data_IF_097365387796
#
_entry.id   IF_097365387796
#
_cell.length_a   1.000
_cell.length_b   1.000
_cell.length_c   1.000
_cell.angle_alpha   90.00
_cell.angle_beta   90.00
_cell.angle_gamma   90.00
#
_symmetry.space_group_name_H-M   'P 1'
#
loop_
_entity.id
_entity.type
_entity.pdbx_description
1 polymer ?
#
# COMPACT_ATOMS: atom_id res chain seq x y z
N UNK A 1 20.57 -15.23 -9.89
CA UNK A 1 20.19 -15.35 -8.67
C UNK A 1 18.88 -15.35 -8.26
N UNK A 2 18.01 -16.51 -8.32
CA UNK A 2 16.66 -16.41 -8.09
C UNK A 2 15.91 -16.66 -7.08
N UNK A 3 15.37 -15.53 -6.55
CA UNK A 3 14.08 -15.90 -5.51
C UNK A 3 13.47 -16.54 -6.09
N UNK A 4 13.15 -17.76 -5.36
CA UNK A 4 12.06 -18.59 -5.67
C UNK A 4 10.79 -18.45 -4.11
N UNK A 5 9.89 -18.62 -4.74
CA UNK A 5 8.89 -18.72 -3.62
C UNK A 5 8.12 -17.83 -2.88
N UNK A 6 6.34 -17.58 -3.39
CA UNK A 6 5.55 -17.94 -2.76
C UNK A 6 4.14 -17.93 -3.47
N UNK A 7 3.94 -19.25 -3.69
CA UNK A 7 2.51 -19.74 -3.76
C UNK A 7 1.95 -19.02 -2.81
N UNK A 8 0.92 -18.32 -2.69
CA UNK A 8 -0.34 -17.90 -1.41
C UNK A 8 -1.66 -18.46 -2.09
N UNK A 9 -2.49 -19.15 -2.06
CA UNK A 9 -3.66 -19.17 -2.27
C UNK A 9 -4.39 -18.48 -1.42
N UNK A 10 -4.74 -17.59 -1.20
CA UNK A 10 -4.95 -16.65 -0.15
C UNK A 10 -6.47 -16.44 -0.19
N UNK A 11 -6.85 -17.86 0.65
CA UNK A 11 -8.79 -17.76 0.92
C UNK A 11 -8.67 -17.28 2.38
N UNK A 12 -9.63 -16.27 2.11
CA UNK A 12 -9.52 -15.58 3.46
C UNK A 12 -10.17 -16.11 4.55
N UNK A 13 -9.76 -15.25 5.56
CA UNK A 13 -10.08 -15.22 7.31
C UNK A 13 -10.10 -13.72 7.26
N UNK A 14 -11.21 -13.01 7.55
CA UNK A 14 -11.36 -11.64 7.76
C UNK A 14 -11.63 -12.12 9.43
N UNK A 15 -10.32 -11.73 10.57
CA UNK A 15 -10.32 -12.14 11.33
C UNK A 15 -9.62 -11.17 12.76
N UNK A 16 -9.77 -9.69 12.66
CA UNK A 16 -9.14 -8.47 13.27
C UNK A 16 -7.81 -8.48 13.36
N UNK A 17 -7.13 -9.19 12.57
CA UNK A 17 -5.59 -9.12 12.57
C UNK A 17 -4.84 -7.80 11.40
N UNK A 18 -4.06 -7.78 11.57
CA UNK A 18 -3.56 -6.92 10.18
C UNK A 18 -3.33 -8.12 9.18
N UNK A 19 -3.30 -7.25 7.75
CA UNK A 19 -3.51 -8.24 6.54
C UNK A 19 -2.49 -8.79 6.26
N UNK A 20 -2.23 -10.13 6.07
CA UNK A 20 -1.17 -11.13 6.24
C UNK A 20 -0.19 -10.51 4.80
N UNK A 21 0.25 -9.62 4.19
CA UNK A 21 0.72 -8.77 3.93
C UNK A 21 2.09 -8.03 4.47
N UNK A 22 0.87 -6.94 5.43
CA UNK A 22 1.95 -6.24 6.30
C UNK A 22 2.74 -7.19 6.80
N UNK A 23 4.22 -6.14 6.97
CA UNK A 23 5.41 -7.37 7.69
C UNK A 23 5.91 -7.53 6.32
N UNK A 24 5.38 -8.25 5.51
CA UNK A 24 6.04 -8.75 3.72
C UNK A 24 6.66 -7.81 2.95
N UNK A 25 7.11 -8.13 1.83
CA UNK A 25 7.31 -7.83 0.69
C UNK A 25 6.47 -7.49 0.01
N UNK A 26 6.31 -5.98 0.02
CA UNK A 26 5.56 -6.08 -1.26
C UNK A 26 5.69 -6.63 -2.49
N UNK A 27 4.19 -6.89 -3.45
CA UNK A 27 4.82 -7.44 -4.50
C UNK A 27 4.73 -5.89 -5.76
N UNK A 28 4.77 -6.43 -6.49
CA UNK A 28 5.44 -5.22 -7.67
C UNK A 28 3.77 -4.68 -8.37
N UNK A 29 3.13 -4.09 -7.48
CA UNK A 29 1.52 -3.74 -7.84
C UNK A 29 1.87 -2.82 -9.22
N UNK A 30 0.89 -3.45 -9.88
CA UNK A 30 0.68 -2.39 -11.67
C UNK A 30 -1.06 -2.24 -11.53
N UNK A 31 -1.10 -0.80 -11.91
CA UNK A 31 -2.26 -0.06 -12.52
C UNK A 31 -2.33 -0.44 -13.59
N UNK A 32 -3.97 -0.26 -13.70
CA UNK A 32 -3.86 -0.44 -15.31
C UNK A 32 -3.47 0.72 -16.74
N UNK A 33 -3.12 1.79 -15.94
CA UNK A 33 -2.35 2.51 -16.77
C UNK A 33 -1.29 2.63 -16.61
N UNK A 34 -0.02 1.08 -16.86
CA UNK A 34 1.27 0.78 -16.82
C UNK A 34 2.25 1.07 -15.39
N UNK A 35 1.45 2.03 -14.84
CA UNK A 35 1.94 2.45 -13.23
C UNK A 35 2.79 1.38 -12.83
N UNK A 36 4.07 1.06 -12.27
CA UNK A 36 4.64 -0.02 -11.38
C UNK A 36 5.00 0.46 -10.31
N UNK A 37 4.78 -0.32 -8.82
CA UNK A 37 5.20 0.30 -7.46
C UNK A 37 6.58 0.31 -8.05
N UNK A 38 7.15 -0.69 -8.09
CA UNK A 38 9.03 -0.20 -8.48
C UNK A 38 9.25 0.89 -8.72
N UNK A 39 8.67 1.28 -10.06
CA UNK A 39 9.00 2.78 -10.58
C UNK A 39 8.52 3.84 -9.63
N UNK A 40 7.54 4.00 -8.45
CA UNK A 40 6.93 4.59 -7.81
C UNK A 40 8.01 4.75 -6.56
N UNK A 41 8.33 3.54 -6.57
CA UNK A 41 9.77 3.99 -4.97
C UNK A 41 11.33 4.11 -6.23
N UNK A 42 10.85 4.53 -6.91
CA UNK A 42 12.90 4.99 -7.75
C UNK A 42 13.48 6.35 -6.65
N UNK A 43 12.40 7.02 -6.38
CA UNK A 43 13.24 8.10 -5.25
C UNK A 43 13.09 8.33 -3.91
N UNK A 44 12.82 6.73 -3.77
CA UNK A 44 13.51 6.58 -1.74
C UNK A 44 12.30 7.03 -0.84
N UNK A 45 10.64 7.05 -1.61
CA UNK A 45 9.99 7.69 -0.98
C UNK A 45 9.00 6.44 -1.16
N UNK A 46 8.09 6.47 0.89
CA UNK A 46 7.13 5.02 0.75
C UNK A 46 6.06 5.26 -0.40
N UNK A 47 5.43 4.94 -0.21
CA UNK A 47 4.11 4.44 -1.98
C UNK A 47 2.89 4.37 -0.67
N UNK A 48 1.69 4.84 -1.65
CA UNK A 48 0.38 4.43 -0.99
C UNK A 48 -0.29 4.42 -2.13
N UNK A 49 -0.65 3.22 -2.76
CA UNK A 49 -1.52 2.59 -3.83
C UNK A 49 -2.89 2.37 -3.13
N UNK A 50 -3.83 3.36 -3.80
CA UNK A 50 -4.83 3.16 -3.75
C UNK A 50 -5.90 2.50 -4.60
N UNK A 51 -6.26 1.40 -4.80
CA UNK A 51 -7.25 0.77 -5.66
C UNK A 51 -8.75 1.13 -5.55
N UNK A 52 -9.04 1.89 -4.70
CA UNK A 52 -10.42 2.01 -4.61
C UNK A 52 -10.72 3.16 -5.68
N UNK A 53 -12.38 2.77 -5.76
CA UNK A 53 -12.95 3.90 -6.81
C UNK A 53 -13.14 5.52 -6.31
N UNK A 54 -13.21 5.08 -5.38
CA UNK A 54 -13.40 6.55 -4.48
C UNK A 54 -12.27 7.12 -4.02
N UNK A 55 -11.02 6.46 -4.05
CA UNK A 55 -9.72 7.20 -3.69
C UNK A 55 -9.55 7.90 -2.39
N UNK A 56 -10.20 6.87 -1.17
CA UNK A 56 -10.44 7.41 -0.04
C UNK A 56 -9.06 8.09 0.64
N UNK A 57 -7.94 7.46 0.52
CA UNK A 57 -6.62 7.73 0.44
C UNK A 57 -6.08 8.71 -0.04
N UNK A 58 -6.52 9.67 -0.63
CA UNK A 58 -5.88 10.89 -1.50
C UNK A 58 -5.87 11.91 -0.59
N UNK A 59 -7.10 12.49 0.06
CA UNK A 59 -6.61 13.19 1.26
C UNK A 59 -5.97 12.92 2.36
N UNK A 60 -5.83 12.11 3.03
CA UNK A 60 -4.89 11.60 4.08
C UNK A 60 -3.59 11.23 3.84
N UNK A 61 -3.00 10.87 2.79
CA UNK A 61 -1.82 10.73 1.78
C UNK A 61 -1.50 12.24 2.15
N UNK A 62 -1.97 13.36 1.72
CA UNK A 62 -1.23 14.42 1.53
C UNK A 62 -0.81 14.70 2.70
N UNK A 63 -1.34 14.44 3.90
CA UNK A 63 -0.28 15.06 4.82
C UNK A 63 0.65 14.14 5.46
N UNK A 64 1.01 13.48 4.44
CA UNK A 64 2.68 13.17 4.25
C UNK A 64 3.08 13.17 2.90
N UNK A 65 3.13 14.51 2.02
CA UNK A 65 3.73 15.05 1.13
C UNK A 65 5.10 14.82 1.28
N UNK A 66 5.75 14.57 0.20
CA UNK A 66 7.26 14.62 0.73
C UNK A 66 7.89 12.95 0.85
N UNK A 67 7.09 12.74 2.04
CA UNK A 67 7.80 11.45 2.89
C UNK A 67 6.96 9.91 1.79
N UNK A 68 5.54 10.06 1.38
CA UNK A 68 4.63 9.65 0.64
C UNK A 68 4.16 9.78 -0.14
N UNK A 69 4.89 8.99 -1.45
CA UNK A 69 3.37 9.30 -2.53
C UNK A 69 2.63 8.67 -2.68
N UNK A 70 1.65 9.48 -3.51
CA UNK A 70 0.39 8.84 -3.77
C UNK A 70 -0.05 8.48 -4.78
N UNK A 71 -0.37 7.30 -5.21
CA UNK A 71 -0.75 7.01 -6.98
C UNK A 71 -1.99 6.03 -6.26
N UNK A 72 -3.10 6.45 -7.43
CA UNK A 72 -4.58 6.04 -7.31
C UNK A 72 -4.92 5.35 -8.88
N UNK A 73 -5.53 4.12 -8.85
CA UNK A 73 -6.13 3.32 -10.27
C UNK A 73 -6.45 2.14 -9.82
N UNK A 74 -6.70 1.97 -10.86
CA UNK A 74 -7.24 -0.07 -10.99
C UNK A 74 -5.98 -0.42 -11.21
N UNK A 75 -6.01 -1.84 -10.12
CA UNK A 75 -4.97 -2.82 -9.85
C UNK A 75 -5.08 -3.67 -11.21
N UNK A 76 -4.04 -4.07 -12.08
CA UNK A 76 -4.56 -5.35 -12.69
C UNK A 76 -4.25 -6.53 -11.72
N UNK A 77 -3.70 -6.77 -10.61
CA UNK A 77 -3.96 -7.41 -9.61
C UNK A 77 -3.92 -7.30 -8.03
N UNK A 78 -5.07 -7.24 -7.37
CA UNK A 78 -4.74 -6.31 -6.10
C UNK A 78 -4.66 -7.34 -4.80
N UNK A 79 -4.95 -8.26 -5.35
CA UNK A 79 -4.85 -9.69 -4.30
C UNK A 79 -5.95 -9.56 -3.51
N UNK A 80 -7.15 -8.79 -4.14
CA UNK A 80 -8.35 -8.31 -2.92
C UNK A 80 -8.17 -7.24 -2.13
N UNK A 81 -7.14 -6.61 -1.94
CA UNK A 81 -7.10 -5.13 -1.51
C UNK A 81 -7.90 -3.77 -1.83
N UNK A 82 -7.87 -3.33 -1.29
CA UNK A 82 -8.54 -1.85 -1.39
C UNK A 82 -7.31 -0.55 -1.64
N UNK A 83 -6.23 -0.97 -0.82
CA UNK A 83 -5.35 0.24 -0.91
C UNK A 83 -3.75 -0.68 -0.48
N UNK A 84 -3.05 -0.10 -0.45
CA UNK A 84 -1.74 -0.52 0.69
C UNK A 84 -0.85 0.16 0.97
N UNK A 85 0.06 0.83 1.98
CA UNK A 85 1.04 1.64 1.93
C UNK A 85 2.38 0.78 1.83
N UNK A 86 3.40 1.13 1.41
CA UNK A 86 5.00 0.33 1.13
C UNK A 86 5.77 1.38 1.87
N UNK A 87 7.05 0.88 2.56
CA UNK A 87 7.89 1.92 3.59
C UNK A 87 8.90 1.56 2.01
N UNK A 88 9.56 2.71 1.79
CA UNK A 88 10.62 2.74 1.11
C UNK A 88 11.43 1.70 0.98
N UNK A 89 11.80 0.72 1.52
CA UNK A 89 12.77 -0.63 1.91
C UNK A 89 11.98 -1.68 1.22
N UNK A 90 10.11 -1.10 0.52
CA UNK A 90 9.33 -2.45 0.28
C UNK A 90 8.96 -3.43 0.90
N UNK A 91 8.93 -2.91 2.23
CA UNK A 91 7.78 -3.91 2.95
C UNK A 91 6.79 -3.13 3.44
N UNK A 92 5.39 -4.07 3.07
CA UNK A 92 4.05 -3.29 3.70
C UNK A 92 3.99 -2.92 4.89
N UNK A 93 4.10 -1.68 5.01
CA UNK A 93 3.62 -0.85 6.67
C UNK A 93 1.66 -1.23 6.72
N UNK A 94 0.85 -1.07 5.91
CA UNK A 94 -0.32 -1.37 6.23
C UNK A 94 -1.17 -2.02 4.90
N UNK A 95 -1.90 -2.55 4.70
CA UNK A 95 -3.42 -2.89 3.79
C UNK A 95 -4.46 -2.55 4.11
N UNK A 96 -5.05 -1.92 2.91
CA UNK A 96 -6.52 -2.25 3.71
C UNK A 96 -7.53 -3.17 2.51
N UNK A 97 -8.64 -3.04 2.92
CA UNK A 97 -9.95 -3.96 2.41
C UNK A 97 -10.63 -2.84 0.83
N UNK A 98 -11.09 -3.11 0.59
CA UNK A 98 -11.77 -2.39 -0.75
C UNK A 98 -12.68 -1.42 -0.57
N UNK A 99 -12.76 -1.15 1.11
CA UNK A 99 -12.74 0.22 1.69
C UNK A 99 -11.98 0.38 2.27
N UNK A 100 -10.87 1.06 2.27
CA UNK A 100 -9.78 1.36 2.85
C UNK A 100 -9.88 2.25 4.38
N UNK A 101 -9.64 1.70 5.65
CA UNK A 101 -10.02 2.72 6.57
C UNK A 101 -8.56 3.52 6.66
N UNK A 102 -9.13 4.78 6.43
CA UNK A 102 -8.39 6.47 6.74
C UNK A 102 -7.62 6.15 7.82
N UNK A 103 -8.83 6.03 9.03
CA UNK A 103 -7.91 5.83 10.61
C UNK A 103 -6.53 5.20 10.78
N UNK A 104 -6.76 3.97 10.72
CA UNK A 104 -6.36 3.22 10.17
C UNK A 104 -4.78 3.13 9.82
N UNK A 105 -4.87 3.59 7.93
CA UNK A 105 -3.70 4.46 7.33
C UNK A 105 -3.27 5.36 8.03
N UNK A 106 -3.58 6.50 8.72
CA UNK A 106 -3.17 7.47 9.22
C UNK A 106 -2.29 7.11 10.56
N UNK A 107 -2.72 5.89 11.32
CA UNK A 107 -2.00 5.46 12.33
C UNK A 107 -0.81 4.61 11.91
N UNK A 108 -0.83 3.89 10.49
CA UNK A 108 0.13 3.42 10.08
C UNK A 108 1.59 4.35 9.77
N UNK A 109 0.71 5.04 8.74
CA UNK A 109 1.49 6.67 8.39
C UNK A 109 2.58 7.31 9.52
N UNK A 110 2.04 7.34 10.43
CA UNK A 110 2.41 8.27 11.69
C UNK A 110 3.12 7.43 12.53
N UNK A 111 2.92 5.89 12.24
CA UNK A 111 3.74 4.89 13.05
C UNK A 111 5.54 4.90 12.20
N UNK A 112 5.51 5.19 11.49
CA UNK A 112 6.22 4.99 10.13
C UNK A 112 6.99 5.82 9.34
N UNK A 113 6.09 7.14 9.14
CA UNK A 113 7.38 7.89 8.72
C UNK A 113 6.94 9.35 9.36
N UNK A 114 6.57 9.11 10.72
CA UNK A 114 5.97 10.51 11.84
C UNK A 114 5.09 11.27 11.58
N UNK A 115 4.55 12.23 12.47
CA UNK A 115 3.79 12.72 12.28
C UNK A 115 3.09 13.78 11.06
N UNK A 116 2.29 13.57 10.57
CA UNK A 116 1.80 14.74 9.18
C UNK A 116 2.85 15.90 9.29
N UNK A 117 2.76 16.82 7.99
CA UNK A 117 2.97 18.10 7.91
C UNK A 117 1.90 18.53 7.84
N UNK A 118 1.76 20.08 8.45
CA UNK A 118 0.95 20.87 8.92
C UNK A 118 0.69 21.64 7.91
#
# INVERSE_FOLDING_TARGET
YVFERLSGAWIRYDLGGEHPLVGASAPDFRLADGTRLGDLMADGRGVALDFSTDRRLHAPAMGWEGRIRYAAGTAQEDLGLGAVLVRPDGVVAWAGDRRPDRDAFERAASRWFGSPVS
#
